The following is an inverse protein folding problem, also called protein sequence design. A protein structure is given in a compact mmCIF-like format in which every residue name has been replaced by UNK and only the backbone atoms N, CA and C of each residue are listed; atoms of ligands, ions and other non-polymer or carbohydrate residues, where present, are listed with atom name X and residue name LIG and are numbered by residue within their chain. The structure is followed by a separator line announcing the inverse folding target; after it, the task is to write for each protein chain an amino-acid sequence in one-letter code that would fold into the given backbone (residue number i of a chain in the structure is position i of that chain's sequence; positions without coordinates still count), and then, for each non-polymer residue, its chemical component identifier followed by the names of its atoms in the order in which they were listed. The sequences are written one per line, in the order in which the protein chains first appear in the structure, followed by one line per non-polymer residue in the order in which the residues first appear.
data_IF_754558488064
#
_entry.id   IF_754558488064
#
_cell.length_a   1.000
_cell.length_b   1.000
_cell.length_c   1.000
_cell.angle_alpha   90.00
_cell.angle_beta   90.00
_cell.angle_gamma   90.00
#
_symmetry.space_group_name_H-M   'P 1'
#
loop_
_entity.id
_entity.type
_entity.pdbx_description
1 polymer ?
#
# COMPACT_ATOMS: atom_id res chain seq x y z
N UNK A 1 42.36 -29.11 16.94
CA UNK A 1 41.09 -29.29 17.85
C UNK A 1 39.85 -29.56 17.69
N UNK A 2 39.17 -30.18 17.02
CA UNK A 2 38.41 -31.59 17.12
C UNK A 2 37.09 -31.60 17.59
N UNK A 3 36.23 -31.17 16.76
CA UNK A 3 35.70 -32.40 15.93
C UNK A 3 34.55 -33.56 16.80
N UNK A 4 33.07 -32.90 16.64
CA UNK A 4 32.30 -34.04 16.28
C UNK A 4 30.86 -33.69 16.05
N UNK A 5 30.29 -33.41 14.79
CA UNK A 5 29.68 -34.58 14.51
C UNK A 5 28.61 -35.58 14.82
N UNK A 6 27.65 -35.66 14.40
CA UNK A 6 26.13 -36.24 13.64
C UNK A 6 26.05 -38.07 14.12
N UNK A 7 25.32 -38.38 13.99
CA UNK A 7 23.32 -38.68 13.20
C UNK A 7 22.38 -39.20 13.44
N UNK A 8 21.54 -38.69 12.96
CA UNK A 8 20.10 -39.60 12.28
C UNK A 8 20.15 -41.26 12.94
N UNK A 9 19.43 -41.63 13.40
CA UNK A 9 19.06 -43.35 12.87
C UNK A 9 17.64 -44.02 12.77
N UNK A 10 17.33 -44.12 11.51
CA UNK A 10 16.12 -45.08 11.53
C UNK A 10 16.37 -46.47 12.03
N UNK A 11 15.55 -46.81 12.26
CA UNK A 11 14.70 -48.03 12.52
C UNK A 11 13.86 -48.50 11.93
N UNK A 12 13.45 -49.39 11.15
CA UNK A 12 12.85 -50.85 10.79
C UNK A 12 12.98 -52.05 11.24
N UNK A 13 11.50 -52.44 11.68
CA UNK A 13 11.70 -53.97 12.34
C UNK A 13 10.30 -54.61 12.19
N UNK A 14 10.31 -55.14 11.11
CA UNK A 14 9.02 -56.53 10.93
C UNK A 14 8.91 -56.97 11.79
N UNK A 15 7.91 -57.86 11.99
CA UNK A 15 7.86 -59.35 12.13
C UNK A 15 6.33 -59.93 12.26
N UNK A 16 5.87 -61.05 10.91
CA UNK A 16 5.19 -62.12 10.90
C UNK A 16 4.64 -62.75 12.12
N UNK A 17 3.39 -63.03 12.13
CA UNK A 17 2.79 -64.38 12.45
C UNK A 17 1.11 -64.83 11.87
N UNK A 18 1.10 -65.22 10.96
CA UNK A 18 0.11 -66.16 10.42
C UNK A 18 -1.44 -66.42 11.44
N UNK A 19 -2.05 -66.86 10.66
CA UNK A 19 -3.57 -67.53 11.34
C UNK A 19 -5.04 -67.17 10.61
N UNK A 20 -4.83 -67.77 9.17
CA UNK A 20 -6.47 -68.33 8.65
C UNK A 20 -6.79 -69.54 9.05
N UNK A 21 -8.21 -69.95 8.77
CA UNK A 21 -8.99 -69.43 7.28
C UNK A 21 -10.75 -69.69 8.32
N UNK A 22 -11.40 -69.34 7.43
CA UNK A 22 -13.20 -69.73 7.41
C UNK A 22 -13.80 -68.79 7.37
N UNK A 23 -14.91 -68.39 6.69
CA UNK A 23 -16.17 -67.56 6.55
C UNK A 23 -16.92 -66.85 5.84
N UNK A 24 -17.03 -67.74 4.85
CA UNK A 24 -18.03 -66.50 3.01
C UNK A 24 -19.29 -65.87 3.44
N UNK A 25 -19.15 -65.00 3.63
CA UNK A 25 -20.10 -64.19 3.18
C UNK A 25 -20.49 -63.22 2.33
N UNK A 26 -20.71 -63.29 1.09
CA UNK A 26 -20.76 -62.47 0.23
C UNK A 26 -21.16 -61.47 0.23
N UNK A 27 -21.56 -60.20 0.75
CA UNK A 27 -22.27 -58.71 0.56
C UNK A 27 -21.84 -58.07 -0.75
N UNK A 28 -23.16 -57.71 -0.94
CA UNK A 28 -23.18 -57.10 -2.49
C UNK A 28 -22.58 -55.71 -2.25
N UNK A 29 -21.44 -54.90 -3.23
CA UNK A 29 -21.03 -53.81 -2.62
C UNK A 29 -22.04 -52.60 -2.21
N UNK A 30 -22.29 -51.82 -1.51
CA UNK A 30 -23.07 -50.84 -1.55
C UNK A 30 -23.06 -49.91 -2.75
N UNK A 31 -24.47 -49.38 -2.84
CA UNK A 31 -24.41 -48.14 -4.22
C UNK A 31 -23.40 -47.30 -4.08
N UNK A 32 -23.41 -46.83 -5.11
CA UNK A 32 -22.27 -45.65 -5.43
C UNK A 32 -23.02 -44.34 -4.40
N UNK A 33 -22.46 -43.84 -3.62
CA UNK A 33 -22.79 -42.59 -2.79
C UNK A 33 -23.41 -41.46 -4.60
N UNK A 34 -24.53 -41.17 -4.29
CA UNK A 34 -25.02 -39.68 -4.88
C UNK A 34 -24.08 -38.36 -4.59
N UNK A 35 -24.17 -37.97 -5.53
CA UNK A 35 -22.87 -36.76 -5.45
C UNK A 35 -24.12 -35.73 -4.55
N UNK A 36 -23.60 -34.72 -4.08
CA UNK A 36 -24.13 -34.17 -3.07
C UNK A 36 -24.65 -33.15 -4.38
N UNK A 37 -25.66 -32.65 -3.83
CA UNK A 37 -26.66 -32.08 -5.06
C UNK A 37 -25.34 -30.63 -5.16
N UNK A 38 -26.05 -30.19 -6.08
CA UNK A 38 -25.00 -28.85 -7.07
C UNK A 38 -25.15 -27.95 -6.37
N UNK A 39 -24.88 -27.32 -5.50
CA UNK A 39 -25.15 -26.01 -4.92
C UNK A 39 -25.70 -25.27 -6.41
N UNK A 40 -27.57 -25.13 -5.85
CA UNK A 40 -28.08 -24.07 -6.35
C UNK A 40 -27.05 -22.73 -6.41
N UNK A 41 -26.29 -22.29 -7.74
CA UNK A 41 -26.18 -20.92 -7.44
C UNK A 41 -27.50 -19.92 -7.32
N UNK A 42 -27.41 -19.71 -6.39
CA UNK A 42 -28.37 -18.46 -5.53
C UNK A 42 -27.81 -17.49 -6.10
N UNK A 43 -28.26 -17.10 -7.44
CA UNK A 43 -28.17 -15.24 -8.36
C UNK A 43 -28.59 -14.96 -6.94
N UNK A 44 -28.45 -13.81 -6.38
CA UNK A 44 -29.03 -12.75 -5.26
C UNK A 44 -29.22 -11.90 -7.00
N UNK A 45 -30.35 -11.50 -6.82
CA UNK A 45 -31.45 -10.59 -7.63
C UNK A 45 -31.15 -9.68 -7.11
N UNK A 46 -29.97 -8.61 -7.54
CA UNK A 46 -29.24 -6.86 -7.57
C UNK A 46 -30.36 -6.12 -7.52
N UNK A 47 -31.78 -5.45 -7.08
CA UNK A 47 -32.39 -4.91 -7.01
C UNK A 47 -32.17 -3.43 -7.57
N UNK A 48 -31.71 -2.64 -8.46
CA UNK A 48 -31.56 -1.07 -8.68
C UNK A 48 -32.56 -0.50 -9.11
N UNK A 49 -32.82 0.37 -8.39
CA UNK A 49 -34.24 1.54 -8.21
C UNK A 49 -33.37 2.73 -9.18
N UNK A 50 -33.99 3.72 -9.33
CA UNK A 50 -33.84 5.12 -10.31
C UNK A 50 -33.47 6.08 -9.01
N UNK A 51 -33.06 5.73 -8.28
CA UNK A 51 -32.54 6.60 -7.06
C UNK A 51 -30.64 6.21 -6.74
N UNK A 52 -30.76 4.58 -7.33
CA UNK A 52 -29.26 4.35 -7.23
C UNK A 52 -28.06 5.18 -7.66
N UNK A 53 -27.46 5.68 -6.58
CA UNK A 53 -26.29 6.28 -6.32
C UNK A 53 -24.91 5.49 -6.57
N UNK A 54 -24.96 5.10 -5.84
CA UNK A 54 -24.06 3.75 -5.35
C UNK A 54 -24.39 2.17 -5.50
N UNK A 55 -23.08 1.37 -6.42
CA UNK A 55 -23.69 0.14 -6.34
C UNK A 55 -22.66 -0.63 -5.71
N UNK A 56 -22.97 -1.19 -4.26
CA UNK A 56 -21.96 -1.96 -3.66
C UNK A 56 -22.17 -3.76 -4.29
N UNK A 57 -21.37 -4.51 -4.85
CA UNK A 57 -21.24 -5.66 -5.36
C UNK A 57 -19.81 -6.14 -4.98
N UNK A 58 -19.61 -5.92 -3.52
CA UNK A 58 -18.58 -6.39 -2.87
C UNK A 58 -18.99 -7.25 -2.61
N UNK A 59 -17.77 -8.88 -2.47
CA UNK A 59 -17.63 -10.09 -1.62
C UNK A 59 -18.75 -11.08 -2.68
N UNK A 60 -19.22 -10.63 -4.18
CA UNK A 60 -20.29 -11.40 -4.76
C UNK A 60 -19.60 -12.38 -5.57
N UNK A 61 -18.19 -12.71 -5.35
CA UNK A 61 -17.88 -14.07 -5.84
C UNK A 61 -17.73 -13.74 -7.60
N UNK A 62 -17.78 -12.37 -8.24
CA UNK A 62 -18.08 -11.86 -9.35
C UNK A 62 -16.83 -12.92 -10.08
N UNK A 63 -17.03 -13.40 -10.99
CA UNK A 63 -15.98 -13.58 -12.47
C UNK A 63 -15.95 -13.16 -13.33
N UNK A 64 -17.14 -12.06 -13.88
CA UNK A 64 -17.19 -11.52 -14.86
C UNK A 64 -17.91 -10.82 -14.95
N UNK A 65 -17.43 -8.77 -15.21
CA UNK A 65 -18.63 -7.69 -15.50
C UNK A 65 -19.84 -8.29 -16.41
N UNK A 66 -20.86 -8.44 -15.56
CA UNK A 66 -21.54 -8.87 -16.87
C UNK A 66 -23.12 -8.17 -15.97
N UNK A 67 -24.22 -8.20 -17.06
CA UNK A 67 -25.22 -7.91 -16.27
C UNK A 67 -26.18 -6.35 -15.83
N UNK A 68 -25.45 -5.18 -16.12
CA UNK A 68 -25.14 -4.06 -15.77
C UNK A 68 -25.98 -3.46 -17.23
N UNK A 69 -26.83 -4.15 -18.06
CA UNK A 69 -27.84 -3.05 -18.79
C UNK A 69 -28.81 -2.76 -18.10
N UNK A 70 -29.31 -2.99 -16.91
CA UNK A 70 -30.36 -1.78 -16.19
C UNK A 70 -29.82 -0.72 -15.71
N UNK A 71 -28.70 -0.52 -15.21
CA UNK A 71 -27.89 0.64 -15.24
C UNK A 71 -28.15 1.58 -16.65
N UNK A 72 -27.46 1.24 -17.70
CA UNK A 72 -27.64 2.49 -18.92
C UNK A 72 -29.49 3.43 -18.76
N UNK A 73 -30.47 2.34 -18.10
CA UNK A 73 -31.66 2.75 -18.34
C UNK A 73 -31.84 3.83 -17.53
N UNK A 74 -31.07 3.92 -16.04
CA UNK A 74 -30.85 5.11 -15.15
C UNK A 74 -30.38 6.17 -15.94
N UNK A 75 -29.38 6.35 -16.70
CA UNK A 75 -28.68 7.31 -17.43
C UNK A 75 -29.81 8.07 -18.07
N UNK A 76 -30.67 7.05 -19.09
CA UNK A 76 -31.66 8.15 -19.76
C UNK A 76 -32.46 8.91 -19.27
N UNK A 77 -33.15 8.57 -17.77
CA UNK A 77 -34.18 9.46 -17.23
C UNK A 77 -33.57 11.12 -16.28
N UNK A 78 -32.11 11.55 -16.71
CA UNK A 78 -31.60 12.72 -16.29
C UNK A 78 -32.28 13.41 -17.10
N UNK A 79 -32.74 13.34 -17.92
CA UNK A 79 -33.64 14.11 -19.29
C UNK A 79 -34.59 14.96 -18.28
N UNK A 80 -35.06 13.92 -17.61
CA UNK A 80 -36.62 14.14 -17.16
C UNK A 80 -36.77 14.38 -15.33
N UNK A 81 -35.95 15.47 -14.99
CA UNK A 81 -35.54 16.00 -13.44
C UNK A 81 -35.72 15.27 -12.33
N UNK A 82 -35.34 13.92 -12.19
CA UNK A 82 -35.55 12.92 -11.75
C UNK A 82 -34.87 11.59 -10.99
N UNK A 83 -34.43 11.20 -11.97
CA UNK A 83 -32.85 10.03 -11.95
C UNK A 83 -31.66 11.13 -11.80
N UNK A 84 -31.40 10.03 -10.48
CA UNK A 84 -29.94 9.50 -10.64
C UNK A 84 -29.35 8.85 -11.21
N UNK A 85 -28.27 8.76 -11.70
CA UNK A 85 -27.17 8.20 -12.52
C UNK A 85 -26.22 7.19 -11.60
N UNK A 86 -25.89 6.19 -11.64
CA UNK A 86 -24.86 5.31 -10.61
C UNK A 86 -23.20 6.30 -10.83
N UNK A 87 -22.96 6.61 -9.90
CA UNK A 87 -22.00 7.22 -10.05
C UNK A 87 -20.87 6.33 -9.40
N UNK A 88 -20.87 5.84 -8.82
CA UNK A 88 -19.95 4.78 -7.30
C UNK A 88 -20.30 3.46 -7.97
N UNK A 89 -19.20 2.45 -8.25
CA UNK A 89 -19.39 1.00 -8.39
C UNK A 89 -18.04 0.18 -7.41
N UNK A 90 -19.14 -0.31 -7.16
CA UNK A 90 -17.92 -0.85 -5.51
C UNK A 90 -18.07 -2.85 -6.29
N UNK A 91 -16.58 -2.99 -6.51
CA UNK A 91 -16.24 -4.59 -6.98
C UNK A 91 -14.89 -5.05 -6.43
N UNK A 92 -15.39 -4.73 -4.89
CA UNK A 92 -13.84 -5.01 -3.92
C UNK A 92 -14.06 -6.99 -3.86
N UNK A 93 -13.36 -7.30 -3.17
CA UNK A 93 -13.30 -8.51 -2.81
C UNK A 93 -13.53 -9.72 -3.74
N UNK A 94 -13.45 -9.58 -5.41
CA UNK A 94 -14.38 -10.70 -6.43
C UNK A 94 -12.96 -11.36 -6.81
N UNK A 95 -13.63 -11.97 -8.08
CA UNK A 95 -13.02 -12.76 -8.82
C UNK A 95 -12.44 -12.39 -10.25
N UNK A 96 -12.74 -11.25 -10.73
CA UNK A 96 -12.72 -10.60 -11.90
C UNK A 96 -11.43 -10.87 -12.11
N UNK A 97 -11.23 -11.05 -13.58
CA UNK A 97 -9.79 -10.95 -14.55
C UNK A 97 -9.97 -10.08 -15.34
N UNK A 98 -10.91 -9.54 -16.13
CA UNK A 98 -10.96 -8.17 -17.15
C UNK A 98 -11.21 -7.46 -17.20
N UNK A 99 -11.34 -6.25 -16.98
CA UNK A 99 -12.51 -5.16 -16.86
C UNK A 99 -12.94 -4.86 -18.26
N UNK A 100 -14.68 -5.04 -18.11
CA UNK A 100 -15.49 -5.57 -19.73
C UNK A 100 -16.58 -4.48 -19.13
N UNK A 101 -17.79 -4.29 -19.87
CA UNK A 101 -18.77 -3.89 -20.19
C UNK A 101 -19.36 -2.98 -19.32
N UNK A 102 -18.05 -1.83 -19.12
CA UNK A 102 -18.28 -0.47 -18.18
C UNK A 102 -18.32 0.60 -19.17
N UNK A 103 -18.35 0.17 -20.75
CA UNK A 103 -18.40 1.40 -21.47
C UNK A 103 -19.94 2.55 -21.65
N UNK A 104 -20.62 1.64 -21.02
CA UNK A 104 -21.57 2.59 -20.66
C UNK A 104 -22.10 3.65 -19.50
N UNK A 105 -21.35 3.33 -18.71
CA UNK A 105 -21.43 3.82 -17.21
C UNK A 105 -20.84 5.01 -17.11
N UNK A 106 -20.67 5.56 -18.29
CA UNK A 106 -19.94 7.29 -18.11
C UNK A 106 -20.05 8.35 -17.51
N UNK A 107 -21.30 8.03 -16.96
CA UNK A 107 -21.55 9.04 -15.36
C UNK A 107 -20.47 8.52 -14.01
N UNK A 108 -19.49 7.52 -14.15
CA UNK A 108 -18.82 7.08 -13.01
C UNK A 108 -18.29 8.26 -12.26
N UNK A 109 -17.98 7.89 -11.58
CA UNK A 109 -16.72 9.53 -10.55
C UNK A 109 -15.87 8.31 -9.80
N UNK A 110 -16.24 6.85 -9.32
CA UNK A 110 -15.45 6.13 -8.43
C UNK A 110 -15.85 4.51 -8.79
N UNK A 111 -14.80 4.02 -9.29
CA UNK A 111 -14.57 2.76 -9.86
C UNK A 111 -13.86 1.93 -8.63
N UNK A 112 -13.91 0.96 -7.72
CA UNK A 112 -13.16 0.20 -7.11
C UNK A 112 -13.08 -1.59 -7.36
N UNK A 113 -12.06 -1.75 -7.87
CA UNK A 113 -11.95 -3.15 -8.31
C UNK A 113 -10.67 -3.90 -7.59
N UNK A 114 -10.94 -3.01 -6.01
CA UNK A 114 -9.57 -3.46 -5.11
C UNK A 114 -9.81 -5.13 -4.86
N UNK A 115 -8.72 -6.00 -4.40
CA UNK A 115 -8.44 -7.41 -4.35
C UNK A 115 -9.24 -8.43 -5.59
N UNK A 116 -9.26 -8.61 -6.56
CA UNK A 116 -9.38 -9.43 -7.54
C UNK A 116 -8.13 -9.90 -9.00
N UNK A 117 -8.30 -9.86 -9.49
CA UNK A 117 -7.88 -10.94 -10.54
C UNK A 117 -6.89 -10.20 -11.65
N UNK A 118 -7.37 -9.10 -12.07
CA UNK A 118 -7.52 -8.42 -13.23
C UNK A 118 -5.73 -8.63 -13.11
N UNK A 119 -5.16 -8.53 -14.71
CA UNK A 119 -4.12 -8.27 -15.13
C UNK A 119 -3.68 -7.28 -16.30
N UNK A 120 -4.91 -6.73 -16.61
CA UNK A 120 -4.28 -5.76 -17.92
C UNK A 120 -5.63 -4.26 -17.20
N UNK A 121 -4.95 -3.07 -17.60
CA UNK A 121 -5.89 -2.06 -17.68
C UNK A 121 -6.76 -1.68 -18.55
N UNK A 122 -7.68 -1.46 -18.79
CA UNK A 122 -8.39 -1.63 -20.38
C UNK A 122 -10.15 -1.18 -20.03
N UNK A 123 -10.45 -1.04 -21.25
CA UNK A 123 -11.58 -0.23 -21.22
C UNK A 123 -12.52 0.52 -20.58
N UNK A 124 -11.64 1.38 -20.20
CA UNK A 124 -12.47 2.38 -19.35
C UNK A 124 -12.11 3.85 -20.19
N UNK A 125 -11.73 3.99 -21.51
CA UNK A 125 -11.61 5.18 -21.92
C UNK A 125 -13.15 6.08 -22.21
N UNK A 126 -14.18 5.82 -21.82
CA UNK A 126 -15.35 5.72 -21.75
C UNK A 126 -15.77 6.41 -20.06
N UNK A 127 -15.27 6.29 -19.32
CA UNK A 127 -15.22 6.61 -17.71
C UNK A 127 -14.70 8.33 -18.02
N UNK A 128 -14.82 8.83 -18.55
CA UNK A 128 -14.13 10.22 -18.53
C UNK A 128 -14.39 11.31 -17.50
N UNK A 129 -15.58 11.25 -16.41
CA UNK A 129 -15.68 11.46 -15.35
C UNK A 129 -15.16 11.28 -14.42
N UNK A 130 -13.82 10.13 -14.31
CA UNK A 130 -14.11 8.95 -13.44
C UNK A 130 -12.81 9.91 -12.61
N UNK A 131 -12.97 10.06 -11.36
CA UNK A 131 -12.44 10.72 -10.36
C UNK A 131 -11.48 9.98 -9.07
N UNK A 132 -11.88 8.67 -8.91
CA UNK A 132 -10.93 7.86 -7.95
C UNK A 132 -11.15 6.50 -8.59
N UNK A 133 -9.74 5.39 -9.10
CA UNK A 133 -9.72 4.64 -9.07
C UNK A 133 -8.71 3.47 -8.46
N UNK A 134 -9.35 2.26 -7.59
CA UNK A 134 -8.69 1.78 -7.03
C UNK A 134 -8.99 -0.20 -7.82
N UNK A 135 -7.78 -0.11 -8.14
CA UNK A 135 -6.85 -1.29 -8.92
C UNK A 135 -5.96 -1.81 -7.96
N UNK A 136 -5.80 -1.85 -6.45
CA UNK A 136 -4.90 -2.53 -6.03
C UNK A 136 -4.99 -3.91 -5.55
N UNK A 137 -4.16 -4.83 -5.26
CA UNK A 137 -4.73 -6.15 -4.50
C UNK A 137 -4.78 -6.80 -6.12
N UNK A 138 -4.49 -6.57 -7.15
CA UNK A 138 -4.06 -7.44 -8.57
C UNK A 138 -2.72 -8.10 -9.12
N UNK A 139 -3.08 -8.09 -10.05
CA UNK A 139 -2.25 -8.99 -10.91
C UNK A 139 -1.39 -8.49 -12.19
N UNK A 140 -1.83 -6.33 -11.80
CA UNK A 140 -1.43 -5.71 -13.29
C UNK A 140 0.23 -5.40 -13.36
N UNK A 141 0.55 -5.77 -14.12
CA UNK A 141 2.02 -5.80 -14.53
C UNK A 141 2.48 -4.12 -15.20
N UNK A 142 1.99 -3.12 -15.81
CA UNK A 142 2.40 -2.17 -16.40
C UNK A 142 0.73 -1.32 -16.36
N UNK A 143 1.18 -0.28 -16.40
CA UNK A 143 0.41 0.95 -15.95
C UNK A 143 -0.15 1.46 -17.61
N UNK A 144 -1.26 1.28 -18.03
CA UNK A 144 -2.20 1.98 -19.86
C UNK A 144 -3.78 1.78 -19.49
N UNK A 145 -4.26 2.30 -20.76
CA UNK A 145 -5.53 2.29 -20.53
C UNK A 145 -6.19 3.51 -19.63
N UNK A 146 -5.47 4.79 -18.91
CA UNK A 146 -5.94 5.66 -18.30
C UNK A 146 -5.69 6.96 -19.55
N UNK A 147 -5.73 6.84 -20.76
CA UNK A 147 -5.07 8.28 -21.35
C UNK A 147 -6.14 8.82 -21.40
N UNK A 148 -7.64 8.56 -21.38
CA UNK A 148 -8.71 9.49 -21.55
C UNK A 148 -9.64 9.78 -20.02
N UNK A 149 -8.79 9.52 -18.94
CA UNK A 149 -9.28 9.76 -17.50
C UNK A 149 -8.31 10.96 -17.09
N UNK A 150 -8.94 11.65 -17.53
CA UNK A 150 -8.15 13.33 -16.96
C UNK A 150 -8.68 13.67 -16.32
N UNK A 151 -9.85 13.32 -15.70
CA UNK A 151 -10.35 14.25 -14.16
C UNK A 151 -10.03 13.32 -13.11
N UNK A 152 -8.96 12.23 -13.32
CA UNK A 152 -8.89 11.51 -12.19
C UNK A 152 -7.95 12.33 -10.91
N UNK A 153 -8.53 12.31 -9.68
CA UNK A 153 -7.87 12.47 -8.64
C UNK A 153 -6.94 11.67 -7.98
N UNK A 154 -7.36 10.71 -7.62
CA UNK A 154 -6.76 10.13 -6.89
C UNK A 154 -6.57 8.06 -7.91
N UNK A 155 -5.74 7.73 -7.91
CA UNK A 155 -4.52 6.51 -8.85
C UNK A 155 -4.27 5.31 -7.40
N UNK A 156 -5.00 4.47 -7.71
CA UNK A 156 -4.29 3.42 -6.44
C UNK A 156 -4.16 2.25 -7.20
N UNK A 157 -3.00 1.44 -7.16
CA UNK A 157 -2.36 0.36 -7.82
C UNK A 157 -1.25 -0.66 -6.56
N UNK A 158 -1.39 -0.50 -5.26
CA UNK A 158 -1.06 -1.30 -4.63
C UNK A 158 -1.09 -2.72 -4.91
N UNK A 159 -0.37 -3.24 -4.11
CA UNK A 159 -0.37 -4.73 -3.91
C UNK A 159 -0.25 -5.34 -5.45
N UNK A 160 0.06 -5.19 -6.51
CA UNK A 160 0.37 -5.29 -7.99
C UNK A 160 1.70 -6.12 -8.69
N UNK A 161 2.34 -6.23 -9.72
CA UNK A 161 3.34 -6.33 -10.17
C UNK A 161 3.75 -5.23 -10.91
N UNK A 162 3.98 -4.41 -10.86
CA UNK A 162 4.12 -3.22 -11.42
C UNK A 162 5.66 -2.94 -11.95
N UNK A 163 6.27 -2.69 -12.96
CA UNK A 163 7.86 -2.55 -12.70
C UNK A 163 8.45 -1.45 -13.39
N UNK A 164 7.95 -0.54 -13.28
CA UNK A 164 8.20 0.93 -14.31
C UNK A 164 6.50 1.82 -13.86
N UNK A 165 7.00 3.02 -13.60
CA UNK A 165 6.21 3.98 -13.80
C UNK A 165 5.79 4.64 -15.35
N UNK A 166 4.71 4.59 -15.63
CA UNK A 166 4.57 5.01 -17.16
C UNK A 166 3.03 5.32 -17.12
N UNK A 167 2.93 5.81 -18.19
CA UNK A 167 1.44 6.84 -18.87
C UNK A 167 0.40 7.12 -17.53
N UNK A 168 1.22 8.16 -16.96
CA UNK A 168 0.74 8.82 -15.67
C UNK A 168 0.85 10.48 -15.95
N UNK A 169 1.71 10.71 -16.76
CA UNK A 169 2.23 12.02 -16.35
C UNK A 169 1.22 13.10 -17.16
N UNK A 170 0.31 12.66 -18.08
CA UNK A 170 -0.79 13.26 -18.76
C UNK A 170 -1.79 13.75 -17.58
N UNK A 171 -1.54 13.13 -16.51
CA UNK A 171 -3.29 13.16 -15.72
C UNK A 171 -3.00 14.34 -14.58
N UNK A 172 -2.88 15.46 -14.93
CA UNK A 172 -2.50 16.87 -14.57
C UNK A 172 -3.20 16.90 -12.91
N UNK A 173 -4.69 16.55 -13.45
CA UNK A 173 -5.34 17.09 -11.69
C UNK A 173 -4.95 15.86 -10.30
N UNK A 174 -3.78 14.77 -10.81
CA UNK A 174 -3.54 13.61 -9.94
C UNK A 174 -3.01 14.14 -8.68
N UNK A 175 -3.92 13.63 -7.67
CA UNK A 175 -4.06 14.78 -5.99
C UNK A 175 -3.07 13.61 -5.01
N UNK A 176 -2.85 12.36 -5.97
CA UNK A 176 -2.98 10.28 -4.88
C UNK A 176 -2.41 9.65 -5.78
N UNK A 177 -1.11 9.29 -5.64
CA UNK A 177 -0.99 8.26 -6.46
C UNK A 177 -0.28 7.25 -5.47
N UNK A 178 -1.13 6.15 -5.93
CA UNK A 178 -0.23 4.83 -4.40
C UNK A 178 0.26 3.76 -5.71
N UNK A 179 1.53 3.23 -5.48
CA UNK A 179 2.00 2.37 -6.25
C UNK A 179 3.00 1.67 -5.75
N UNK A 180 2.29 1.58 -3.79
CA UNK A 180 3.38 0.42 -2.91
C UNK A 180 2.94 -1.23 -3.48
N UNK A 181 4.17 -1.68 -2.62
CA UNK A 181 4.19 -3.45 -2.80
C UNK A 181 3.90 -3.70 -4.43
N UNK A 182 5.18 -3.37 -5.14
CA UNK A 182 5.12 -3.37 -6.48
C UNK A 182 6.80 -3.64 -6.81
N UNK A 183 7.07 -3.64 -8.20
CA UNK A 183 8.50 -4.14 -8.60
C UNK A 183 9.27 -3.34 -9.07
N UNK A 184 8.59 -1.52 -8.49
CA UNK A 184 9.15 -0.41 -9.64
C UNK A 184 10.85 -0.28 -9.08
N UNK A 185 11.91 -0.11 -9.38
CA UNK A 185 13.37 0.11 -9.62
C UNK A 185 13.61 1.66 -9.57
N UNK A 186 12.62 2.25 -9.85
CA UNK A 186 13.30 3.79 -10.92
C UNK A 186 11.94 4.81 -10.61
N UNK A 187 12.34 5.77 -10.06
CA UNK A 187 11.03 7.06 -9.51
C UNK A 187 12.02 7.63 -11.48
N UNK A 188 10.65 7.82 -12.47
CA UNK A 188 10.16 8.41 -13.33
C UNK A 188 8.79 8.76 -13.82
N UNK A 189 8.76 9.67 -15.19
CA UNK A 189 7.53 9.50 -15.63
C UNK A 189 6.46 9.94 -14.66
N UNK A 190 6.98 11.05 -13.54
CA UNK A 190 6.33 12.07 -12.52
C UNK A 190 5.75 13.61 -13.03
N UNK A 191 6.88 13.90 -13.80
CA UNK A 191 6.51 15.30 -14.43
C UNK A 191 5.83 16.47 -14.62
N UNK A 192 4.48 15.69 -15.14
CA UNK A 192 3.11 16.18 -15.23
C UNK A 192 2.67 16.14 -14.51
N UNK A 193 2.48 15.67 -13.20
CA UNK A 193 1.98 15.43 -11.70
C UNK A 193 1.90 16.40 -11.24
N UNK A 194 1.53 17.70 -11.53
CA UNK A 194 1.92 18.81 -10.83
C UNK A 194 0.88 19.49 -9.85
N UNK A 195 0.02 18.90 -9.77
CA UNK A 195 -1.08 18.75 -8.86
C UNK A 195 -1.32 17.87 -7.16
N UNK A 196 -0.33 16.56 -7.72
CA UNK A 196 0.58 15.93 -7.05
C UNK A 196 0.16 16.43 -5.61
N UNK A 197 0.04 15.77 -4.30
CA UNK A 197 0.05 16.30 -3.01
C UNK A 197 0.79 14.68 -1.83
N UNK A 198 0.37 13.18 -2.68
CA UNK A 198 0.64 12.11 -2.03
C UNK A 198 0.75 11.24 -2.95
N UNK A 199 2.28 10.62 -2.82
CA UNK A 199 2.86 9.98 -3.34
C UNK A 199 3.72 8.63 -2.73
N UNK A 200 2.53 7.30 -2.53
CA UNK A 200 3.22 5.84 -1.69
C UNK A 200 3.97 5.36 -2.49
N UNK A 201 4.97 5.42 -3.10
CA UNK A 201 6.16 4.56 -3.41
C UNK A 201 6.77 3.03 -2.19
N UNK A 202 6.27 3.21 -1.31
CA UNK A 202 7.04 2.20 -0.06
C UNK A 202 6.85 0.18 -0.78
N UNK A 203 7.42 -0.66 -0.08
CA UNK A 203 7.69 -2.19 -0.73
C UNK A 203 8.52 -1.77 -2.29
N UNK A 204 8.99 -1.36 -2.43
CA UNK A 204 9.47 -1.21 -3.81
C UNK A 204 11.22 -1.62 -4.22
N UNK A 205 11.75 -1.64 -5.13
CA UNK A 205 12.86 -2.09 -5.34
C UNK A 205 13.87 -0.43 -6.14
N UNK A 206 13.41 0.71 -5.38
CA UNK A 206 13.82 2.22 -5.49
C UNK A 206 15.15 1.93 -4.80
N UNK A 207 16.29 2.43 -5.67
CA UNK A 207 17.72 3.04 -5.13
C UNK A 207 17.89 4.36 -5.04
N UNK A 208 17.13 5.36 -5.43
CA UNK A 208 17.62 6.18 -5.57
C UNK A 208 16.18 7.61 -5.42
N UNK A 209 16.49 8.23 -4.76
CA UNK A 209 15.39 9.37 -5.08
C UNK A 209 16.23 10.33 -6.31
N UNK A 210 15.10 10.59 -7.22
CA UNK A 210 14.55 11.35 -8.30
C UNK A 210 13.98 11.81 -9.47
N UNK A 211 13.62 12.49 -9.34
CA UNK A 211 12.76 13.04 -10.73
C UNK A 211 11.23 13.37 -10.23
N UNK A 212 11.53 14.00 -8.86
CA UNK A 212 10.37 14.57 -7.94
C UNK A 212 10.44 16.15 -7.92
N UNK A 213 11.42 16.97 -8.79
CA UNK A 213 11.38 18.35 -8.76
C UNK A 213 10.20 19.32 -9.55
N UNK A 214 9.68 18.54 -10.33
CA UNK A 214 8.42 19.22 -10.19
C UNK A 214 6.79 18.61 -9.71
N UNK A 215 7.03 18.27 -8.76
CA UNK A 215 6.32 17.93 -7.96
C UNK A 215 5.93 18.69 -6.56
N UNK A 216 5.94 20.15 -7.07
CA UNK A 216 6.26 21.16 -5.77
C UNK A 216 5.05 21.23 -4.52
N UNK A 217 3.62 20.90 -5.04
CA UNK A 217 2.75 20.55 -4.27
C UNK A 217 3.02 19.20 -3.39
N UNK A 218 3.45 18.16 -3.19
CA UNK A 218 3.37 17.18 -2.78
C UNK A 218 3.61 17.32 -1.05
N UNK A 219 3.03 16.84 -0.29
CA UNK A 219 2.85 16.93 1.37
C UNK A 219 3.40 15.99 1.59
N UNK A 220 2.96 14.34 1.23
CA UNK A 220 3.77 13.23 1.62
C UNK A 220 4.27 12.56 0.65
N UNK A 221 5.72 11.86 1.32
CA UNK A 221 6.28 11.04 0.62
C UNK A 221 6.54 9.59 1.19
N UNK A 222 6.44 8.70 0.71
CA UNK A 222 6.03 7.18 1.25
C UNK A 222 7.39 6.56 0.67
N UNK A 223 8.40 5.93 0.95
CA UNK A 223 9.59 5.52 0.21
C UNK A 223 9.94 4.41 1.18
N UNK A 224 9.17 3.65 2.27
CA UNK A 224 9.28 2.32 3.51
C UNK A 224 9.74 1.19 2.44
N UNK A 225 10.44 0.56 3.21
CA UNK A 225 10.56 -0.90 2.34
C UNK A 225 11.52 -0.53 1.09
N UNK A 226 12.33 -0.04 0.49
CA UNK A 226 13.66 -0.01 -0.66
C UNK A 226 14.59 -0.11 -0.06
N UNK A 227 15.59 0.28 -1.55
CA UNK A 227 16.77 -0.02 -1.23
C UNK A 227 17.94 1.17 -1.25
N UNK A 228 17.44 2.10 -0.82
CA UNK A 228 17.86 3.97 -0.46
C UNK A 228 18.81 3.56 0.35
N UNK A 229 19.93 4.73 -0.07
CA UNK A 229 21.03 4.29 0.67
C UNK A 229 21.72 6.14 1.20
N UNK A 230 21.12 7.17 0.62
CA UNK A 230 20.75 8.44 1.16
C UNK A 230 19.89 9.39 0.97
N UNK A 231 19.57 9.73 1.67
CA UNK A 231 18.44 10.96 1.13
C UNK A 231 19.03 12.08 0.02
N UNK A 232 18.35 12.48 -0.55
CA UNK A 232 18.62 13.34 -2.00
C UNK A 232 17.54 13.93 -3.16
N UNK A 233 18.01 14.94 -3.53
CA UNK A 233 17.17 15.51 -4.53
C UNK A 233 15.45 15.84 -4.23
N UNK A 234 15.35 16.33 -2.68
CA UNK A 234 14.35 16.77 -1.97
C UNK A 234 14.34 18.26 -1.98
N UNK A 235 15.23 18.90 -2.56
CA UNK A 235 15.27 20.35 -2.20
C UNK A 235 14.03 20.99 -2.62
N UNK A 236 13.39 20.79 -4.24
CA UNK A 236 11.80 21.31 -4.64
C UNK A 236 10.41 20.85 -3.63
N UNK A 237 10.75 20.09 -2.86
CA UNK A 237 9.76 19.76 -2.73
C UNK A 237 9.41 20.50 -0.97
N UNK A 238 9.32 21.93 -1.05
CA UNK A 238 9.07 22.22 0.16
C UNK A 238 7.76 22.89 0.79
N UNK A 239 7.07 22.01 0.57
CA UNK A 239 5.41 21.51 1.07
C UNK A 239 5.44 20.50 2.25
N UNK A 240 6.35 19.42 1.70
CA UNK A 240 6.94 18.28 2.47
C UNK A 240 6.25 18.40 3.95
N UNK A 241 5.33 18.05 4.54
CA UNK A 241 5.00 17.57 5.78
C UNK A 241 4.98 16.30 6.60
N UNK A 242 5.14 15.35 5.75
CA UNK A 242 5.35 13.78 5.91
C UNK A 242 6.45 12.69 5.31
N UNK A 243 7.18 12.50 5.63
CA UNK A 243 8.69 12.16 5.04
C UNK A 243 8.51 10.14 5.46
N UNK A 244 8.51 9.29 4.90
CA UNK A 244 8.71 7.89 5.54
C UNK A 244 10.09 7.21 4.82
N UNK A 245 10.75 6.96 5.21
CA UNK A 245 11.68 6.45 4.38
C UNK A 245 12.55 5.14 5.33
N UNK A 246 11.93 4.49 6.28
CA UNK A 246 12.01 3.44 7.05
C UNK A 246 11.97 2.15 5.97
N UNK A 247 12.92 1.25 6.87
CA UNK A 247 13.59 0.02 6.43
C UNK A 247 14.24 -0.03 5.12
N UNK A 248 15.06 0.61 5.08
CA UNK A 248 16.47 1.21 3.74
C UNK A 248 17.42 0.91 4.42
N UNK A 249 18.99 1.31 3.48
CA UNK A 249 20.16 1.49 3.55
C UNK A 249 20.58 2.36 4.34
N UNK A 250 20.06 3.84 4.47
CA UNK A 250 20.42 5.12 4.84
C UNK A 250 21.21 5.15 5.83
N UNK A 251 22.40 5.85 5.88
CA UNK A 251 23.14 5.37 6.72
C UNK A 251 23.65 7.94 7.56
N UNK A 252 22.92 8.36 6.81
CA UNK A 252 23.15 9.90 7.54
C UNK A 252 21.92 10.77 6.71
N UNK A 253 21.48 11.93 7.81
CA UNK A 253 20.57 12.33 7.85
C UNK A 253 20.64 13.51 7.29
N UNK A 254 20.86 13.78 5.81
CA UNK A 254 21.48 14.83 5.26
C UNK A 254 20.08 15.28 3.86
N UNK A 255 20.56 16.40 3.58
CA UNK A 255 19.65 17.23 2.00
C UNK A 255 18.75 17.52 2.50
N UNK A 256 17.48 17.35 3.41
CA UNK A 256 17.01 18.02 4.02
C UNK A 256 16.82 19.31 4.49
N UNK A 257 17.67 20.79 4.23
CA UNK A 257 17.64 21.74 4.60
C UNK A 257 16.56 22.37 3.78
N UNK A 258 15.72 22.16 2.88
CA UNK A 258 14.81 23.16 2.36
C UNK A 258 13.23 22.49 3.15
N UNK A 259 13.21 21.27 3.83
CA UNK A 259 11.92 20.69 4.22
C UNK A 259 11.31 21.45 5.86
N UNK A 260 11.16 22.72 6.29
CA UNK A 260 11.18 23.67 7.09
C UNK A 260 8.93 23.17 7.39
N UNK A 261 9.17 22.53 6.98
CA UNK A 261 7.58 22.17 6.84
C UNK A 261 6.99 20.78 7.57
N UNK A 262 8.21 20.14 7.59
CA UNK A 262 8.58 18.68 8.09
C UNK A 262 7.88 18.57 9.75
N UNK A 263 6.90 17.77 9.62
CA UNK A 263 6.11 17.68 10.98
C UNK A 263 6.34 15.51 11.25
N UNK A 264 6.54 14.97 10.09
CA UNK A 264 6.93 13.55 10.48
C UNK A 264 7.96 13.31 9.82
N UNK A 265 8.91 12.89 10.21
CA UNK A 265 10.07 11.62 9.29
C UNK A 265 10.43 10.56 10.33
N UNK A 266 10.06 8.94 9.45
CA UNK A 266 10.27 8.40 9.57
C UNK A 266 11.49 8.06 8.76
N UNK A 267 12.71 7.33 9.85
CA UNK A 267 13.55 6.78 9.39
C UNK A 267 13.90 5.29 10.18
N UNK A 268 13.00 4.77 10.71
CA UNK A 268 13.54 3.39 11.43
C UNK A 268 13.68 1.95 10.43
N UNK A 269 14.45 1.40 11.30
CA UNK A 269 14.64 0.35 10.80
C UNK A 269 15.98 0.66 9.48
N UNK A 270 17.22 1.52 9.33
CA UNK A 270 18.21 2.27 8.63
C UNK A 270 19.39 1.59 8.97
N UNK A 271 20.49 2.53 9.31
CA UNK A 271 21.88 2.27 9.57
C UNK A 271 22.02 3.73 9.82
N UNK A 272 21.60 4.49 10.50
CA UNK A 272 22.39 5.91 10.84
C UNK A 272 22.53 5.82 12.05
N UNK A 273 23.75 6.41 11.85
CA UNK A 273 24.80 6.44 13.10
C UNK A 273 24.67 7.84 14.35
N UNK A 274 24.16 9.21 13.95
CA UNK A 274 24.02 10.35 14.50
C UNK A 274 22.77 11.29 13.83
N UNK A 275 22.42 11.77 14.90
CA UNK A 275 21.28 12.76 14.70
C UNK A 275 21.50 14.37 14.50
N UNK A 276 20.86 14.70 13.20
CA UNK A 276 21.99 15.80 12.34
C UNK A 276 21.19 16.05 10.99
N UNK A 277 21.15 17.42 10.54
CA UNK A 277 20.06 17.70 9.79
C UNK A 277 18.73 18.22 10.14
N UNK A 278 18.75 18.19 11.87
CA UNK A 278 16.81 18.13 11.58
C UNK A 278 16.68 20.16 12.51
N UNK A 279 18.03 20.47 12.94
CA UNK A 279 18.03 21.76 13.87
C UNK A 279 16.70 22.95 13.42
N UNK A 280 16.54 22.75 12.19
CA UNK A 280 16.12 23.79 11.02
C UNK A 280 14.31 23.51 10.89
N UNK A 281 13.89 22.11 11.84
CA UNK A 281 12.76 21.40 11.36
C UNK A 281 11.49 22.09 12.47
N UNK A 282 11.56 22.96 12.80
CA UNK A 282 10.33 24.23 13.63
C UNK A 282 9.25 23.22 13.31
N UNK A 283 8.63 22.52 12.72
CA UNK A 283 7.39 22.05 12.85
C UNK A 283 7.50 20.11 12.99
N UNK A 284 8.71 19.45 13.18
CA UNK A 284 8.26 18.36 13.64
C UNK A 284 7.70 17.68 14.87
N UNK A 285 7.24 17.29 14.76
CA UNK A 285 6.00 16.40 15.54
C UNK A 285 6.60 14.82 16.05
N UNK A 286 6.55 14.33 15.40
CA UNK A 286 7.48 12.86 15.24
C UNK A 286 8.32 12.79 14.72
N UNK A 287 9.64 11.60 15.34
CA UNK A 287 10.93 11.38 14.72
C UNK A 287 10.90 9.95 15.31
N UNK A 288 11.13 9.12 14.22
CA UNK A 288 11.24 7.76 14.45
C UNK A 288 12.18 7.49 13.65
N UNK A 289 13.51 6.65 14.82
CA UNK A 289 14.94 6.66 14.53
C UNK A 289 15.05 5.00 14.95
N UNK A 290 13.93 4.67 15.80
CA UNK A 290 14.53 3.04 16.09
C UNK A 290 14.75 1.88 15.05
N UNK A 291 15.84 1.10 15.79
CA UNK A 291 16.52 0.01 15.08
C UNK A 291 17.67 0.70 13.79
N UNK A 292 18.24 1.78 14.70
CA UNK A 292 19.45 2.43 13.79
C UNK A 292 20.78 1.82 14.46
N UNK A 293 21.98 2.88 14.24
CA UNK A 293 22.93 2.51 14.67
C UNK A 293 23.42 3.87 15.84
N UNK A 294 22.33 4.65 16.26
CA UNK A 294 22.49 5.92 17.32
C UNK A 294 23.18 5.58 18.87
N UNK A 295 24.85 6.10 18.60
CA UNK A 295 25.12 5.63 19.73
C UNK A 295 25.81 7.13 20.81
N UNK A 296 25.92 8.16 20.30
CA UNK A 296 26.38 9.60 20.57
C UNK A 296 24.92 10.13 21.37
N UNK A 297 24.99 10.49 22.62
CA UNK A 297 23.93 11.20 23.36
C UNK A 297 24.04 12.93 23.07
N UNK A 298 25.39 13.28 22.35
CA UNK A 298 25.79 14.84 21.98
C UNK A 298 24.26 14.95 20.83
N UNK A 299 24.26 13.79 20.13
CA UNK A 299 23.51 14.43 18.67
C UNK A 299 21.80 14.05 18.70
N UNK A 300 21.47 13.80 20.79
CA UNK A 300 20.12 14.62 21.14
C UNK A 300 19.98 15.86 20.76
N UNK A 301 21.26 16.94 20.87
CA UNK A 301 20.97 18.18 21.23
C UNK A 301 20.53 18.79 20.41
N UNK A 302 21.09 18.13 19.18
CA UNK A 302 20.12 18.88 17.66
C UNK A 302 18.70 18.66 17.97
N UNK A 303 18.37 18.46 18.49
CA UNK A 303 16.23 18.18 18.14
C UNK A 303 15.98 19.14 19.61
N UNK A 304 17.03 20.24 19.90
CA UNK A 304 16.42 20.78 21.40
C UNK A 304 15.83 22.16 20.70
N UNK A 305 16.26 22.47 19.84
CA UNK A 305 15.15 23.52 18.80
C UNK A 305 13.96 23.33 17.80
N UNK A 306 13.20 21.95 18.12
CA UNK A 306 12.24 21.15 17.39
C UNK A 306 11.11 21.38 18.97
N UNK A 307 10.85 22.22 19.02
CA UNK A 307 10.02 22.65 20.27
C UNK A 307 8.16 21.48 19.96
N UNK A 308 8.36 21.50 18.77
CA UNK A 308 7.08 20.91 18.53
C UNK A 308 7.25 19.38 18.99
N UNK A 309 8.30 19.21 18.53
CA UNK A 309 8.61 17.56 19.20
C UNK A 309 8.06 16.56 20.68
N UNK A 310 7.05 16.01 20.09
CA UNK A 310 6.13 15.61 20.85
C UNK A 310 6.36 13.96 20.77
N UNK A 311 6.73 13.49 20.23
CA UNK A 311 7.35 11.93 20.31
C UNK A 311 8.43 11.42 19.76
N UNK A 312 9.24 10.66 20.05
CA UNK A 312 10.65 10.16 19.48
C UNK A 312 10.67 8.44 19.51
N UNK A 313 10.60 7.61 18.49
CA UNK A 313 11.55 6.12 18.61
C UNK A 313 12.80 6.26 18.82
N UNK A 314 13.55 6.22 19.64
CA UNK A 314 15.12 6.04 19.60
C UNK A 314 15.80 4.38 20.50
N UNK A 315 14.21 3.71 20.46
CA UNK A 315 14.74 2.42 20.82
C UNK A 315 15.52 1.55 19.86
N UNK A 316 15.95 0.19 20.74
CA UNK A 316 16.93 -0.62 19.37
C UNK A 316 18.23 -0.22 19.04
N UNK A 317 18.61 1.15 19.44
CA UNK A 317 19.91 1.87 19.07
C UNK A 317 20.85 1.36 20.21
N UNK A 318 22.12 1.69 19.55
CA UNK A 318 23.16 1.97 20.80
C UNK A 318 23.45 2.48 21.86
N UNK A 319 22.25 3.72 21.70
CA UNK A 319 21.88 4.66 23.17
C UNK A 319 21.25 4.46 23.90
N UNK A 320 20.68 3.62 23.76
CA UNK A 320 19.17 2.84 23.89
C UNK A 320 19.31 2.10 25.76
N UNK A 321 20.67 1.18 25.63
CA UNK A 321 21.75 0.86 26.38
C UNK A 321 21.69 1.32 27.34
N UNK A 322 21.54 2.42 27.49
CA UNK A 322 21.50 3.38 29.07
C UNK A 322 21.02 3.25 30.27
N UNK A 323 21.03 2.69 30.86
CA UNK A 323 19.30 2.72 32.14
C UNK A 323 18.89 3.99 32.30
N UNK A 324 19.55 4.91 32.25
CA UNK A 324 19.01 6.45 32.18
C UNK A 324 18.05 6.76 31.17
N UNK A 325 18.19 6.16 30.10
CA UNK A 325 18.13 6.87 28.86
C UNK A 325 16.24 7.59 28.69
N UNK A 326 15.15 6.96 29.12
CA UNK A 326 14.33 7.90 29.26
C UNK A 326 13.99 8.84 29.73
N UNK A 327 14.79 9.04 31.20
CA UNK A 327 15.35 9.87 31.74
C UNK A 327 16.04 11.33 30.93
N UNK A 328 17.01 10.93 30.48
CA UNK A 328 17.81 11.41 29.43
C UNK A 328 17.03 12.10 28.52
N UNK A 329 16.66 11.31 27.84
CA UNK A 329 15.55 11.86 26.89
C UNK A 329 14.81 12.77 27.14
N UNK A 330 13.95 12.86 28.34
CA UNK A 330 13.15 13.56 28.98
C UNK A 330 13.70 15.10 29.61
N UNK A 331 14.84 15.30 30.16
CA UNK A 331 15.30 16.09 30.34
C UNK A 331 16.09 17.05 28.96
N UNK A 332 16.82 16.34 28.53
CA UNK A 332 17.23 17.27 27.09
C UNK A 332 15.69 17.57 26.08
N UNK A 333 14.68 17.09 26.02
CA UNK A 333 13.73 17.54 25.65
C UNK A 333 12.27 17.14 26.08
N UNK A 334 11.96 18.56 27.14
CA UNK A 334 10.72 18.87 27.52
C UNK A 334 9.57 18.23 27.06
N UNK A 335 9.59 18.66 25.75
CA UNK A 335 7.86 18.80 25.02
C UNK A 335 7.94 17.18 24.86
N UNK A 336 8.73 16.20 25.03
CA UNK A 336 8.40 14.97 24.83
C UNK A 336 6.95 14.64 25.42
N UNK A 337 6.47 13.66 24.88
CA UNK A 337 4.52 13.12 25.48
C UNK A 337 5.04 11.54 25.46
N UNK A 338 5.81 11.47 24.53
CA UNK A 338 5.98 9.95 24.00
C UNK A 338 7.52 9.66 23.43
N UNK A 339 8.13 8.50 24.27
CA UNK A 339 9.09 7.69 23.86
C UNK A 339 9.06 6.67 23.49
N UNK A 340 8.80 6.15 22.60
CA UNK A 340 9.10 5.07 22.04
C UNK A 340 7.59 4.58 22.19
N UNK A 341 7.61 3.04 22.48
CA UNK A 341 6.13 2.67 22.51
C UNK A 341 5.42 3.71 24.00
N UNK A 342 5.56 4.25 24.90
CA UNK A 342 5.59 4.49 25.97
C UNK A 342 5.43 5.93 26.35
N UNK A 343 4.10 6.09 26.74
CA UNK A 343 4.38 8.15 27.16
C UNK A 343 4.79 8.31 28.14
N UNK A 344 5.09 9.20 28.53
CA UNK A 344 5.83 10.08 29.70
C UNK A 344 4.55 10.40 30.53
N UNK A 345 5.24 10.12 31.56
CA UNK A 345 4.95 10.32 32.68
C UNK A 345 5.19 11.85 33.23
#
# INVERSE_FOLDING_TARGET
MADRDTPMVNKTGDDELRGSPDGQSQGSPPPPATPPPAEEDTQELIVVNEFTEELDLNHGRIGKIENLEPLKNLQRMENDHYGKSVSRLYLRWNFIKQIENLSTLNTLVELELYDNQITVIENLDNLVNLEILDLSFNRIKEIKGLDRLLKLKKLFLSSNKISEIKNVDHITNLELLELGDNRIREIKNLSGLTSLKQLYLGKNKITKIQNLDDLKDLEILVLQSNRLTKIENLECLEKLEQLYLSENGITRIENLDCQVKLETLDLAMNRITAIENVRHMSNLEELWLNDNQVSDWTSVEYLQNNKKLVTIYLERNPLASDPAYRRKLKLALPSLSQIDATLCR
#
